data_IF_584718334801
#
_entry.id   IF_584718334801
#
_cell.length_a   1.000
_cell.length_b   1.000
_cell.length_c   1.000
_cell.angle_alpha   90.00
_cell.angle_beta   90.00
_cell.angle_gamma   90.00
#
_symmetry.space_group_name_H-M   'P 1'
#
loop_
_entity.id
_entity.type
_entity.pdbx_description
1 polymer ?
#
# COMPACT_ATOMS: atom_id res chain seq x y z
N UNK A 1 -13.59 0.16 2.22
CA UNK A 1 -12.99 0.28 1.38
C UNK A 1 -13.55 1.17 -0.26
N UNK A 2 -12.78 1.60 -0.69
CA UNK A 2 -13.02 2.31 -1.94
C UNK A 2 -13.62 1.29 -2.92
N UNK A 3 -13.38 0.00 -2.97
CA UNK A 3 -13.59 -0.94 -4.24
C UNK A 3 -15.37 -1.18 -3.98
N UNK A 4 -15.68 -0.92 -2.76
CA UNK A 4 -17.37 -1.65 -1.72
C UNK A 4 -18.32 -0.62 -1.98
N UNK A 5 -17.73 0.80 -1.77
CA UNK A 5 -18.62 1.90 -0.94
C UNK A 5 -18.85 2.36 -2.13
N UNK A 6 -20.27 2.83 -1.68
CA UNK A 6 -20.92 3.71 -3.47
C UNK A 6 -21.30 5.27 -3.12
N UNK A 7 -22.02 5.55 -3.93
CA UNK A 7 -22.58 6.93 -3.69
C UNK A 7 -22.05 8.18 -2.98
N UNK A 8 -22.38 8.78 -1.96
CA UNK A 8 -21.64 9.82 -1.50
C UNK A 8 -20.43 9.08 -0.42
N UNK A 9 -20.49 7.92 0.00
CA UNK A 9 -19.41 7.80 0.44
C UNK A 9 -18.60 7.03 0.26
N UNK A 10 -18.33 6.69 -1.15
CA UNK A 10 -17.16 6.75 -2.07
C UNK A 10 -16.57 7.81 -2.63
N UNK A 11 -17.71 9.31 -2.89
CA UNK A 11 -17.23 10.39 -3.59
C UNK A 11 -16.20 10.82 -2.42
N UNK A 12 -16.77 10.73 -0.45
CA UNK A 12 -16.27 11.38 0.55
C UNK A 12 -14.29 10.77 -0.01
N UNK A 13 -14.36 9.40 0.15
CA UNK A 13 -12.71 8.42 0.69
C UNK A 13 -12.17 8.71 -0.48
N UNK A 14 -13.30 8.66 -1.16
CA UNK A 14 -11.72 9.45 -3.01
C UNK A 14 -11.07 10.39 -2.91
N UNK A 15 -11.76 11.20 -2.64
CA UNK A 15 -11.73 12.86 -2.49
C UNK A 15 -10.61 13.07 -1.54
N UNK A 16 -10.27 12.55 -0.64
CA UNK A 16 -9.48 12.13 0.69
C UNK A 16 -8.28 11.17 -0.04
N UNK A 17 -8.41 10.39 -0.46
CA UNK A 17 -7.27 9.38 -0.98
C UNK A 17 -6.85 9.53 -2.17
N UNK A 18 -7.22 10.28 -3.38
CA UNK A 18 -6.85 10.72 -4.95
C UNK A 18 -5.71 11.53 -4.45
N UNK A 19 -5.96 12.86 -3.16
CA UNK A 19 -4.65 14.04 -2.99
C UNK A 19 -3.49 13.17 -2.95
N UNK A 20 -3.54 11.89 -2.02
CA UNK A 20 -2.13 11.32 -1.59
C UNK A 20 -1.56 10.49 -3.12
N UNK A 21 -2.02 10.13 -3.47
CA UNK A 21 -1.30 9.97 -5.14
C UNK A 21 -0.90 10.89 -6.01
N UNK A 22 -0.65 12.25 -5.80
CA UNK A 22 -0.16 13.28 -6.32
C UNK A 22 1.17 13.25 -6.51
N UNK A 23 1.92 13.56 -7.56
CA UNK A 23 3.16 13.53 -7.84
C UNK A 23 4.25 14.37 -7.00
N UNK A 24 4.04 15.24 -6.14
CA UNK A 24 4.79 16.01 -4.89
C UNK A 24 4.42 14.97 -3.96
N UNK A 25 3.65 13.98 -3.58
CA UNK A 25 3.50 13.08 -2.32
C UNK A 25 4.04 12.22 -2.75
N UNK A 26 3.67 11.28 -4.13
CA UNK A 26 4.46 10.15 -4.92
C UNK A 26 6.00 10.58 -4.40
N UNK A 27 6.51 11.75 -4.92
CA UNK A 27 8.17 11.75 -4.66
C UNK A 27 8.70 12.11 -3.07
N UNK A 28 7.94 12.16 -2.62
CA UNK A 28 8.18 11.81 -1.11
C UNK A 28 8.25 10.18 -0.63
N UNK A 29 7.82 9.53 -1.01
CA UNK A 29 8.34 8.30 -0.93
C UNK A 29 9.37 7.22 -1.92
N UNK A 30 10.15 7.83 -2.89
CA UNK A 30 11.47 7.51 -3.40
C UNK A 30 12.41 7.25 -2.74
N UNK A 31 12.20 7.79 -1.60
CA UNK A 31 13.35 7.00 -0.69
C UNK A 31 13.26 5.62 0.01
N UNK A 32 12.17 5.23 0.06
CA UNK A 32 11.51 3.86 0.54
C UNK A 32 11.50 3.21 -1.17
N UNK A 33 11.15 3.65 -2.40
CA UNK A 33 11.33 2.63 -3.50
C UNK A 33 12.83 2.67 -3.50
N UNK A 34 13.52 3.50 -3.54
CA UNK A 34 15.17 3.08 -3.97
C UNK A 34 15.37 1.99 -2.69
N UNK A 35 15.48 2.59 -1.81
CA UNK A 35 15.82 1.15 -0.92
C UNK A 35 15.27 -0.05 -1.28
N UNK A 36 13.64 -0.39 -1.20
CA UNK A 36 14.12 -1.51 -2.19
C UNK A 36 14.25 -1.98 -3.12
N UNK A 37 14.43 -1.27 -4.14
CA UNK A 37 15.42 -1.55 -5.32
C UNK A 37 16.55 -1.96 -5.36
N UNK A 38 17.14 -1.93 -4.11
CA UNK A 38 18.63 -2.08 -3.76
C UNK A 38 18.49 -3.44 -3.04
N UNK A 39 17.54 -3.76 -2.50
CA UNK A 39 17.41 -4.84 -1.63
C UNK A 39 17.05 -6.37 -2.67
N UNK A 40 16.44 -5.84 -4.09
CA UNK A 40 15.89 -6.62 -5.18
C UNK A 40 17.37 -6.64 -5.85
N UNK A 41 18.02 -5.46 -5.96
CA UNK A 41 19.36 -5.69 -6.61
C UNK A 41 20.05 -7.09 -5.92
N UNK A 42 20.44 -6.81 -5.00
CA UNK A 42 21.19 -7.39 -3.74
C UNK A 42 20.72 -8.85 -3.95
N UNK A 43 20.10 -9.30 -4.09
CA UNK A 43 18.87 -10.44 -4.46
C UNK A 43 19.07 -10.73 -5.78
N UNK A 44 19.27 -10.29 -6.77
CA UNK A 44 19.34 -10.85 -7.61
C UNK A 44 20.82 -10.43 -8.14
N UNK A 45 21.66 -9.91 -7.90
CA UNK A 45 23.34 -9.89 -8.21
C UNK A 45 23.57 -11.29 -7.17
N UNK A 46 23.06 -11.77 -6.52
CA UNK A 46 23.08 -12.93 -5.62
C UNK A 46 22.87 -14.62 -7.02
N UNK A 47 21.79 -13.77 -7.14
CA UNK A 47 21.37 -15.45 -7.95
C UNK A 47 22.12 -15.36 -9.35
N UNK A 48 22.55 -14.02 -10.12
CA UNK A 48 22.95 -13.93 -11.07
C UNK A 48 24.80 -14.63 -10.87
N UNK A 49 25.63 -14.74 -10.10
CA UNK A 49 26.60 -15.22 -9.18
C UNK A 49 26.70 -16.54 -8.94
N UNK A 50 25.70 -17.50 -9.03
CA UNK A 50 24.91 -18.83 -9.10
C UNK A 50 24.18 -19.18 -10.47
N UNK A 51 24.50 -18.34 -11.58
CA UNK A 51 24.02 -18.94 -12.63
C UNK A 51 22.95 -19.83 -12.70
N UNK A 52 21.94 -19.27 -12.12
CA UNK A 52 20.95 -19.88 -12.18
C UNK A 52 19.98 -19.26 -12.94
N UNK A 53 18.45 -19.80 -13.54
CA UNK A 53 17.38 -19.18 -13.82
C UNK A 53 16.80 -18.69 -12.97
N UNK A 54 16.11 -17.82 -13.32
CA UNK A 54 15.38 -16.39 -12.35
C UNK A 54 13.84 -16.71 -12.64
N UNK A 55 13.40 -17.18 -11.47
CA UNK A 55 12.10 -16.95 -11.04
C UNK A 55 11.43 -14.93 -11.22
N UNK A 56 10.86 -14.45 -12.40
CA UNK A 56 10.67 -13.41 -12.10
C UNK A 56 9.66 -12.67 -11.34
N UNK A 57 8.28 -13.71 -11.68
CA UNK A 57 7.38 -13.70 -11.02
C UNK A 57 7.41 -13.54 -9.37
N UNK A 58 8.09 -15.14 -8.68
CA UNK A 58 8.75 -15.06 -7.44
C UNK A 58 9.38 -13.26 -6.89
N UNK A 59 10.16 -12.83 -7.59
CA UNK A 59 11.49 -12.29 -7.17
C UNK A 59 10.77 -10.29 -7.43
N UNK A 60 9.48 -10.43 -8.11
CA UNK A 60 9.18 -9.05 -8.66
C UNK A 60 8.63 -8.81 -7.55
N UNK A 61 7.39 -10.23 -6.98
CA UNK A 61 6.30 -10.64 -6.02
C UNK A 61 7.22 -9.89 -4.75
N UNK A 62 8.36 -10.37 -4.17
CA UNK A 62 9.21 -10.00 -3.42
C UNK A 62 9.06 -8.42 -3.00
N UNK A 63 9.72 -7.78 -4.46
CA UNK A 63 9.73 -6.45 -4.40
C UNK A 63 8.62 -5.50 -3.89
N UNK A 64 7.69 -6.35 -4.79
CA UNK A 64 6.47 -5.17 -4.60
C UNK A 64 5.46 -5.27 -2.94
N UNK A 65 5.73 -6.45 -2.84
CA UNK A 65 5.61 -6.68 -0.92
C UNK A 65 6.39 -5.90 -0.14
N UNK A 66 8.01 -5.90 -0.41
CA UNK A 66 8.64 -4.78 0.22
C UNK A 66 8.34 -3.39 0.15
N UNK A 67 7.75 -2.95 -0.92
CA UNK A 67 7.57 -1.60 -1.26
C UNK A 67 6.02 -1.21 -0.30
N UNK A 68 5.43 -1.59 -0.53
CA UNK A 68 4.01 -1.84 0.46
C UNK A 68 4.25 -2.18 1.99
N UNK A 69 4.75 -3.15 2.29
CA UNK A 69 4.99 -2.92 3.47
C UNK A 69 5.71 -1.66 4.30
N UNK A 70 6.79 -1.37 3.73
CA UNK A 70 7.33 -0.14 3.72
C UNK A 70 6.67 1.19 3.33
N UNK A 71 6.00 1.38 2.58
CA UNK A 71 5.24 2.68 2.27
C UNK A 71 3.68 2.61 2.56
N UNK A 72 2.93 1.30 2.84
CA UNK A 72 1.83 1.72 3.47
C UNK A 72 1.46 1.58 5.25
N UNK A 73 2.83 0.52 5.15
CA UNK A 73 2.50 -0.06 7.15
C UNK A 73 3.85 0.45 7.59
N UNK A 74 5.10 0.82 6.97
CA UNK A 74 6.14 1.53 7.71
C UNK A 74 6.79 0.23 8.30
N UNK A 75 7.19 -0.62 7.77
CA UNK A 75 7.52 -1.61 8.12
C UNK A 75 8.72 -2.60 6.97
N UNK A 76 10.23 -2.11 7.46
CA UNK A 76 11.08 -2.24 6.19
C UNK A 76 11.25 -4.28 6.36
N UNK A 77 10.94 -5.06 5.53
CA UNK A 77 11.26 -6.16 5.46
C UNK A 77 11.93 -6.57 4.28
N UNK A 78 12.47 -7.70 4.08
CA UNK A 78 13.02 -8.46 2.98
C UNK A 78 12.44 -10.19 2.80
N UNK A 79 11.30 -9.38 2.26
CA UNK A 79 10.24 -10.98 1.88
C UNK A 79 10.72 -12.06 1.01
N UNK A 80 12.02 -11.72 0.31
CA UNK A 80 13.00 -12.92 -0.21
C UNK A 80 13.61 -13.34 0.54
N UNK A 81 14.41 -12.83 1.24
CA UNK A 81 15.38 -13.91 2.40
C UNK A 81 14.33 -14.19 3.32
N UNK A 82 13.01 -13.28 4.21
CA UNK A 82 12.70 -13.88 5.21
C UNK A 82 11.13 -14.41 4.65
N UNK A 83 11.37 -15.93 3.84
CA UNK A 83 9.84 -15.86 3.51
C UNK A 83 9.05 -16.45 4.83
N UNK A 84 9.19 -16.54 6.43
CA UNK A 84 8.41 -16.83 7.10
C UNK A 84 8.36 -15.69 7.59
N UNK A 85 8.73 -14.55 7.77
CA UNK A 85 8.03 -13.48 8.23
C UNK A 85 6.81 -13.24 8.62
N UNK A 86 5.83 -12.87 9.55
CA UNK A 86 4.73 -13.03 9.85
C UNK A 86 3.66 -12.45 8.92
N UNK A 87 4.28 -10.88 8.79
CA UNK A 87 4.07 -9.98 7.77
C UNK A 87 3.43 -10.54 6.03
N UNK A 88 5.14 -11.43 5.45
CA UNK A 88 4.80 -12.20 4.25
C UNK A 88 3.44 -13.53 4.28
N UNK A 89 3.79 -14.28 5.67
CA UNK A 89 2.67 -15.30 5.85
C UNK A 89 1.48 -14.36 5.85
N UNK A 90 1.01 -13.76 6.47
CA UNK A 90 -0.52 -13.00 6.07
C UNK A 90 -0.93 -12.43 5.46
N UNK A 91 0.23 -12.07 4.34
CA UNK A 91 -0.13 -11.48 2.92
C UNK A 91 -0.36 -12.34 2.15
N UNK A 92 0.56 -13.51 2.48
CA UNK A 92 0.59 -14.75 1.60
C UNK A 92 -1.06 -15.70 1.61
N UNK A 93 -1.19 -15.32 2.66
CA UNK A 93 -3.16 -15.51 3.32
C UNK A 93 -3.83 -14.87 2.44
N UNK A 94 -3.48 -13.57 2.68
CA UNK A 94 -4.47 -13.01 1.50
C UNK A 94 -4.42 -13.30 0.13
N UNK A 95 -3.45 -13.26 -0.45
CA UNK A 95 -3.30 -13.60 -2.38
C UNK A 95 -3.36 -15.06 -2.37
N UNK A 96 -2.92 -15.86 -2.09
CA UNK A 96 -3.19 -17.41 -2.03
C UNK A 96 -3.98 -17.94 -1.99
N UNK A 97 -5.23 -17.49 -1.58
CA UNK A 97 -6.62 -17.88 -1.75
C UNK A 97 -6.95 -18.06 -2.92
N UNK A 98 -7.08 -19.20 -3.72
CA UNK A 98 -7.45 -19.34 -4.94
C UNK A 98 -8.78 -18.66 -5.14
N UNK A 99 -9.25 -17.99 -6.50
CA UNK A 99 -10.38 -17.22 -6.20
C UNK A 99 -11.60 -17.78 -5.67
N UNK A 100 -11.90 -17.73 -4.82
CA UNK A 100 -12.47 -18.62 -3.65
C UNK A 100 -13.78 -18.67 -4.63
N UNK A 101 -15.15 -19.24 -4.44
CA UNK A 101 -16.34 -19.20 -4.33
C UNK A 101 -16.73 -18.23 -3.23
N UNK A 102 -16.24 -17.60 -2.89
CA UNK A 102 -16.71 -16.60 -1.75
C UNK A 102 -16.38 -15.01 -2.65
N UNK A 103 -14.97 -14.99 -3.49
CA UNK A 103 -15.08 -14.04 -4.62
C UNK A 103 -16.00 -13.91 -5.74
N UNK A 104 -16.51 -14.62 -6.11
CA UNK A 104 -17.03 -15.23 -7.13
C UNK A 104 -18.70 -15.23 -6.80
N UNK A 105 -18.94 -15.48 -5.15
CA UNK A 105 -20.35 -15.07 -5.44
C UNK A 105 -20.26 -14.03 -4.65
N UNK A 106 -19.19 -12.83 -4.20
CA UNK A 106 -19.47 -11.71 -3.43
C UNK A 106 -19.66 -10.80 -4.91
N UNK A 107 -19.19 -11.27 -6.29
CA UNK A 107 -19.40 -10.54 -7.25
C UNK A 107 -20.89 -10.60 -8.26
N UNK A 108 -20.97 -12.38 -8.36
CA UNK A 108 -22.76 -12.60 -8.79
C UNK A 108 -24.26 -12.35 -7.86
N UNK A 109 -23.60 -12.75 -6.32
CA UNK A 109 -24.57 -12.26 -5.56
C UNK A 109 -24.14 -11.25 -4.36
N UNK A 110 -24.31 -10.61 -4.37
CA UNK A 110 -23.73 -9.48 -3.13
C UNK A 110 -24.60 -9.62 -1.85
N UNK A 111 -26.37 -9.65 -2.42
CA UNK A 111 -26.90 -9.29 -1.66
C UNK A 111 -26.72 -11.02 -0.29
N UNK A 112 -26.51 -12.01 -1.55
CA UNK A 112 -26.53 -13.31 -0.51
C UNK A 112 -25.28 -13.72 0.44
N UNK A 113 -23.67 -13.00 0.17
CA UNK A 113 -22.93 -12.68 0.99
C UNK A 113 -23.81 -11.96 2.39
N UNK A 114 -24.16 -10.96 2.12
CA UNK A 114 -24.79 -10.20 3.26
C UNK A 114 -25.69 -10.99 3.81
N UNK A 115 -26.27 -11.53 3.45
CA UNK A 115 -27.09 -12.39 4.04
C UNK A 115 -26.20 -13.53 4.88
N UNK A 116 -25.59 -14.21 4.33
CA UNK A 116 -25.36 -15.20 5.02
C UNK A 116 -23.59 -14.81 6.10
N UNK A 117 -23.61 -13.57 6.45
CA UNK A 117 -22.56 -12.84 7.08
C UNK A 117 -21.06 -13.34 6.73
N UNK A 118 -20.50 -13.74 5.35
CA UNK A 118 -19.64 -14.49 5.12
C UNK A 118 -18.71 -13.58 4.92
N UNK A 119 -17.81 -13.52 5.42
CA UNK A 119 -16.72 -12.73 5.23
C UNK A 119 -16.12 -12.88 4.33
N UNK A 120 -15.22 -12.11 3.05
CA UNK A 120 -14.65 -12.34 2.13
C UNK A 120 -13.40 -12.50 2.36
N UNK A 121 -12.44 -11.50 3.30
CA UNK A 121 -11.02 -11.12 3.40
C UNK A 121 -10.88 -12.50 4.56
N UNK A 122 -9.69 -13.07 4.83
CA UNK A 122 -9.13 -13.69 5.76
C UNK A 122 -9.37 -12.87 7.18
N UNK A 123 -10.31 -13.11 7.64
CA UNK A 123 -10.34 -12.31 9.44
C UNK A 123 -9.16 -12.45 10.06
N UNK A 124 -8.79 -13.32 9.95
CA UNK A 124 -6.99 -13.36 10.70
C UNK A 124 -6.24 -12.23 10.09
N UNK A 125 -5.95 -12.22 8.47
CA UNK A 125 -5.06 -11.38 8.17
C UNK A 125 -5.44 -9.75 8.16
N UNK A 126 -6.79 -9.38 8.41
CA UNK A 126 -7.40 -8.51 8.44
C UNK A 126 -7.53 -7.47 10.07
N UNK A 127 -7.51 -8.60 10.64
CA UNK A 127 -6.95 -8.40 12.41
C UNK A 127 -5.55 -8.22 12.16
N UNK A 128 -4.69 -8.56 11.76
CA UNK A 128 -3.38 -8.66 11.74
C UNK A 128 -2.91 -7.54 11.47
N UNK A 129 -3.08 -6.69 10.00
CA UNK A 129 -3.03 -5.68 9.42
C UNK A 129 -3.62 -4.78 9.84
N UNK A 130 -4.82 -4.56 10.70
CA UNK A 130 -5.70 -3.31 11.47
C UNK A 130 -4.77 -3.41 13.27
N UNK A 131 -4.09 -4.19 13.47
CA UNK A 131 -3.50 -3.90 14.86
C UNK A 131 -1.91 -3.47 14.78
N UNK A 132 -1.68 -4.12 13.43
CA UNK A 132 -0.33 -3.28 13.20
C UNK A 132 -0.30 -1.77 12.40
N UNK A 133 -1.53 -1.53 11.72
CA UNK A 133 -1.71 -0.01 11.57
C UNK A 133 -1.96 0.77 12.80
N UNK A 134 -2.71 0.31 13.63
CA UNK A 134 -3.07 0.89 14.75
C UNK A 134 -1.93 1.23 15.68
N UNK A 135 -0.93 0.14 15.46
CA UNK A 135 0.32 0.37 17.05
C UNK A 135 1.31 1.45 16.18
N UNK A 136 1.18 1.22 14.83
CA UNK A 136 2.20 2.41 14.03
C UNK A 136 1.68 3.76 14.31
N UNK A 137 -0.02 3.97 14.27
CA UNK A 137 -0.16 5.48 14.39
C UNK A 137 0.01 5.75 16.08
N UNK A 138 -0.78 4.93 16.68
CA UNK A 138 0.00 5.02 18.49
C UNK A 138 1.47 5.56 18.73
N UNK A 139 2.34 4.87 18.36
CA UNK A 139 3.90 5.02 18.50
C UNK A 139 4.17 6.40 17.87
N UNK A 140 3.48 6.51 16.56
CA UNK A 140 4.17 7.94 15.91
C UNK A 140 3.43 8.91 16.87
N UNK A 141 2.35 8.98 17.55
CA UNK A 141 1.33 10.15 17.99
C UNK A 141 2.54 10.14 19.29
N UNK A 142 3.00 8.82 19.87
CA UNK A 142 3.62 8.70 21.21
C UNK A 142 5.10 9.56 21.26
N UNK A 143 5.78 9.09 20.04
CA UNK A 143 7.21 9.47 19.59
C UNK A 143 7.49 11.05 19.29
N UNK A 144 6.14 11.51 18.26
CA UNK A 144 6.14 12.94 17.22
C UNK A 144 7.31 12.07 15.81
N UNK A 145 7.14 10.71 16.00
CA UNK A 145 8.16 10.28 14.62
C UNK A 145 7.64 10.64 13.01
N UNK A 146 7.77 10.69 12.33
CA UNK A 146 7.20 11.03 10.81
C UNK A 146 7.72 10.22 9.75
N UNK A 147 7.64 10.07 9.26
CA UNK A 147 7.85 9.00 8.15
C UNK A 147 7.20 9.64 6.90
N UNK A 148 8.20 9.56 5.60
CA UNK A 148 7.60 9.76 4.24
C UNK A 148 7.00 9.00 3.44
N UNK A 149 5.59 8.04 4.34
CA UNK A 149 5.18 6.80 3.60
C UNK A 149 3.52 7.33 3.53
N UNK A 150 3.48 6.46 2.62
CA UNK A 150 1.48 7.01 2.62
C UNK A 150 0.73 6.54 3.66
N UNK A 151 0.68 6.22 4.58
CA UNK A 151 0.23 6.21 6.14
C UNK A 151 0.30 7.85 6.57
N UNK A 152 1.30 8.54 6.65
CA UNK A 152 1.71 9.69 6.66
C UNK A 152 1.04 10.56 5.35
N UNK A 153 1.10 10.44 4.68
CA UNK A 153 0.48 11.49 3.08
C UNK A 153 -0.52 11.17 3.25
N UNK A 154 -1.79 10.38 3.80
CA UNK A 154 -3.17 9.60 4.12
C UNK A 154 -3.57 10.97 5.30
N UNK A 155 -2.45 11.13 6.48
CA UNK A 155 -3.71 11.65 7.68
C UNK A 155 -3.18 12.85 7.40
N UNK A 156 -1.92 13.49 6.56
CA UNK A 156 -1.60 14.61 6.33
C UNK A 156 -2.35 15.68 5.12
N UNK A 157 -2.96 14.78 4.11
CA UNK A 157 -3.90 15.15 3.32
C UNK A 157 -5.04 14.95 4.12
N UNK A 158 -5.77 14.41 4.79
CA UNK A 158 -7.07 14.32 5.58
C UNK A 158 -7.05 15.49 6.64
N UNK A 159 -5.66 16.36 7.26
CA UNK A 159 -5.42 17.31 7.77
C UNK A 159 -5.40 18.75 7.07
N UNK A 160 -5.16 18.28 5.69
CA UNK A 160 -5.09 19.28 4.74
C UNK A 160 -6.42 19.99 4.51
N UNK A 161 -7.61 18.72 4.05
CA UNK A 161 -8.63 19.09 3.64
C UNK A 161 -9.63 19.91 4.78
N UNK A 162 -9.12 18.95 5.81
CA UNK A 162 -9.71 19.58 7.44
C UNK A 162 -9.77 21.63 7.51
N UNK A 163 -7.97 21.52 7.42
CA UNK A 163 -7.86 23.05 8.04
C UNK A 163 -8.79 23.76 6.71
N UNK A 164 -8.85 23.92 5.78
CA UNK A 164 -9.73 24.51 4.49
C UNK A 164 -11.11 24.89 4.20
N UNK A 165 -11.67 23.38 5.21
CA UNK A 165 -12.79 23.56 5.64
C UNK A 165 -13.51 24.55 6.87
N UNK A 166 -12.60 24.56 8.01
CA UNK A 166 -12.35 25.66 8.81
C UNK A 166 -12.51 26.71 8.85
N UNK A 167 -11.95 27.27 7.26
CA UNK A 167 -11.54 28.32 6.54
C UNK A 167 -13.20 28.97 6.47
N UNK A 168 -14.26 27.74 5.96
CA UNK A 168 -15.64 28.03 5.40
C UNK A 168 -16.78 27.53 6.30
N UNK A 169 -16.67 27.13 7.53
CA UNK A 169 -17.72 26.24 8.15
C UNK A 169 -17.66 26.15 9.44
N UNK A 170 -17.65 27.37 10.32
CA UNK A 170 -17.58 27.81 11.71
C UNK A 170 -19.01 27.69 12.12
N UNK A 171 -20.03 26.84 11.91
CA UNK A 171 -21.12 26.20 12.76
C UNK A 171 -21.80 25.61 11.92
N UNK A 172 -22.08 24.44 13.21
CA UNK A 172 -22.84 23.12 13.30
C UNK A 172 -22.93 21.79 12.26
N UNK A 173 -22.24 21.00 13.13
CA UNK A 173 -23.23 19.98 13.51
C UNK A 173 -22.34 18.92 14.61
N UNK A 174 -22.95 18.43 15.72
CA UNK A 174 -23.00 17.49 16.83
C UNK A 174 -23.29 16.44 16.61
N UNK A 175 -23.07 15.70 15.93
CA UNK A 175 -23.85 14.32 15.60
C UNK A 175 -22.55 13.11 16.10
N UNK A 176 -22.87 12.37 17.36
CA UNK A 176 -22.23 11.58 18.20
C UNK A 176 -22.14 10.57 17.83
N UNK A 177 -21.54 9.47 16.83
CA UNK A 177 -21.88 7.92 16.19
C UNK A 177 -20.68 7.96 17.54
N UNK A 178 -19.49 8.43 17.58
CA UNK A 178 -18.56 7.88 19.03
C UNK A 178 -19.20 6.66 20.05
N UNK A 179 -20.80 6.76 20.67
CA UNK A 179 -21.34 6.18 21.87
C UNK A 179 -21.09 4.76 21.32
N UNK A 180 -21.50 3.94 20.20
CA UNK A 180 -21.46 2.41 19.62
C UNK A 180 -20.45 1.75 20.39
N UNK A 181 -19.45 2.51 20.56
CA UNK A 181 -18.01 1.51 20.22
C UNK A 181 -17.56 1.34 21.86
N UNK A 182 -17.45 0.82 22.47
CA UNK A 182 -16.43 0.51 23.78
C UNK A 182 -15.09 0.76 23.74
N UNK A 183 -14.66 2.14 23.57
CA UNK A 183 -13.40 3.03 22.95
C UNK A 183 -12.81 3.23 24.44
N UNK A 184 -11.49 3.11 24.20
CA UNK A 184 -10.45 3.82 25.65
C UNK A 184 -10.43 5.18 24.60
N UNK A 185 -9.87 6.28 25.89
CA UNK A 185 -9.80 7.07 25.58
C UNK A 185 -8.88 7.88 25.15
N UNK A 186 -7.81 7.16 24.77
CA UNK A 186 -6.92 7.23 23.08
C UNK A 186 -7.23 7.02 22.00
N UNK A 187 -8.30 5.67 21.79
CA UNK A 187 -9.16 5.45 20.75
C UNK A 187 -10.42 6.56 20.31
N UNK A 188 -11.04 7.66 21.42
CA UNK A 188 -11.66 8.71 21.52
C UNK A 188 -10.62 9.79 21.34
N UNK A 189 -9.87 10.03 21.65
CA UNK A 189 -9.02 11.53 21.32
C UNK A 189 -8.29 10.98 19.66
N UNK A 190 -8.07 9.81 19.55
CA UNK A 190 -8.19 9.43 17.86
C UNK A 190 -9.02 10.26 16.91
N UNK A 191 -10.24 9.56 17.25
CA UNK A 191 -11.73 9.51 17.08
C UNK A 191 -12.11 11.07 16.57
N UNK A 192 -12.15 12.04 17.45
CA UNK A 192 -12.31 13.30 17.86
C UNK A 192 -11.71 14.07 16.75
N UNK A 193 -9.98 13.47 16.57
CA UNK A 193 -9.07 14.20 15.67
C UNK A 193 -9.61 13.80 14.25
N UNK A 194 -10.29 12.85 14.01
CA UNK A 194 -10.27 12.19 12.62
C UNK A 194 -11.93 12.49 12.34
N UNK A 195 -13.15 12.76 13.41
CA UNK A 195 -14.37 12.95 13.20
C UNK A 195 -15.06 14.01 13.19
N UNK A 196 -14.54 15.11 12.01
CA UNK A 196 -15.91 16.00 11.77
C UNK A 196 -16.13 15.90 10.22
N UNK A 197 -17.13 15.12 9.75
CA UNK A 197 -16.72 14.64 7.97
C UNK A 197 -15.61 13.94 7.52
N UNK A 198 -15.21 12.86 8.17
CA UNK A 198 -13.66 12.24 7.34
C UNK A 198 -13.83 11.00 7.70
N UNK A 199 -12.97 10.41 7.06
CA UNK A 199 -12.46 8.63 6.95
C UNK A 199 -12.42 8.21 8.46
N UNK A 200 -12.79 7.41 8.90
CA UNK A 200 -12.79 6.76 10.18
C UNK A 200 -11.62 6.07 9.98
N UNK A 201 -11.03 5.59 11.00
CA UNK A 201 -9.94 4.42 11.39
C UNK A 201 -10.14 3.38 10.83
N UNK A 202 -11.33 2.52 10.91
CA UNK A 202 -11.52 1.42 9.84
C UNK A 202 -11.61 1.48 8.74
N UNK A 203 -11.93 3.03 8.33
CA UNK A 203 -12.00 3.40 6.97
C UNK A 203 -10.58 3.31 6.27
N UNK A 204 -9.61 3.97 7.09
CA UNK A 204 -7.98 4.12 6.79
C UNK A 204 -7.49 2.63 6.71
N UNK A 205 -7.90 1.79 7.90
CA UNK A 205 -6.69 0.94 7.92
C UNK A 205 -7.60 -0.28 6.81
N UNK A 206 -8.86 -0.31 6.55
CA UNK A 206 -9.11 -0.86 5.12
C UNK A 206 -8.80 -0.15 3.97
N UNK A 207 -8.08 1.50 3.74
CA UNK A 207 -8.40 1.67 2.45
C UNK A 207 -6.02 1.27 2.34
N UNK A 208 -5.52 0.98 3.14
CA UNK A 208 -4.13 0.35 3.69
C UNK A 208 -4.02 -0.92 3.32
N UNK A 209 -4.95 -1.25 3.48
CA UNK A 209 -5.05 -3.11 3.07
C UNK A 209 -5.68 -3.02 1.90
N UNK A 210 -6.02 -2.58 1.18
CA UNK A 210 -6.95 -2.30 -0.43
C UNK A 210 -5.82 -2.04 -1.38
N UNK A 211 -4.75 -1.06 -0.82
CA UNK A 211 -3.07 -0.57 -1.40
C UNK A 211 -2.70 -1.78 -1.29
N UNK A 212 -2.73 -2.34 -0.69
CA UNK A 212 -1.85 -3.76 -0.11
C UNK A 212 -2.02 -4.72 -1.18
N UNK A 213 -3.56 -5.01 -1.39
CA UNK A 213 -3.80 -5.77 -2.21
C UNK A 213 -3.53 -5.76 -3.69
N UNK A 214 -4.31 -4.47 -4.12
CA UNK A 214 -3.82 -4.12 -5.47
C UNK A 214 -2.31 -3.68 -5.88
N UNK A 215 -1.72 -3.24 -4.64
CA UNK A 215 -0.04 -2.94 -5.32
C UNK A 215 0.75 -4.11 -5.85
N UNK A 216 0.64 -5.07 -4.87
CA UNK A 216 1.44 -6.27 -4.98
C UNK A 216 1.37 -7.37 -6.26
N UNK A 217 0.15 -7.91 -6.59
CA UNK A 217 0.14 -8.60 -7.53
C UNK A 217 0.59 -8.12 -8.77
N UNK A 218 -0.51 -7.16 -9.23
CA UNK A 218 -0.50 -6.01 -10.18
C UNK A 218 0.98 -5.71 -11.18
N UNK A 219 2.04 -4.91 -9.71
CA UNK A 219 3.03 -4.44 -10.11
C UNK A 219 3.99 -5.79 -10.30
N UNK A 220 3.98 -6.53 -10.02
CA UNK A 220 4.81 -8.09 -9.78
C UNK A 220 4.38 -8.71 -11.24
N UNK A 221 3.41 -8.80 -11.32
CA UNK A 221 3.09 -9.18 -13.20
C UNK A 221 3.26 -8.55 -13.86
N UNK A 222 3.18 -7.76 -14.11
CA UNK A 222 3.89 -6.28 -14.87
C UNK A 222 5.14 -6.17 -15.49
N UNK A 223 5.78 -5.80 -14.37
CA UNK A 223 7.11 -5.64 -14.25
C UNK A 223 7.44 -7.28 -14.93
N UNK A 224 7.35 -8.45 -14.69
CA UNK A 224 7.70 -10.03 -14.99
C UNK A 224 7.62 -9.85 -16.46
N UNK A 225 6.07 -9.45 -17.09
CA UNK A 225 5.78 -9.60 -18.27
C UNK A 225 6.75 -8.31 -19.14
N UNK A 226 6.68 -7.84 -18.65
CA UNK A 226 8.05 -6.54 -19.46
C UNK A 226 9.33 -6.95 -18.95
N UNK A 227 10.00 -7.32 -18.32
CA UNK A 227 11.26 -8.13 -18.29
C UNK A 227 10.93 -9.12 -18.85
N UNK A 228 10.43 -10.02 -19.39
CA UNK A 228 9.78 -11.33 -20.37
C UNK A 228 9.99 -10.66 -21.62
N UNK A 229 9.44 -9.46 -22.17
CA UNK A 229 9.48 -9.08 -23.52
C UNK A 229 10.57 -8.29 -24.27
N UNK A 230 11.20 -7.38 -23.32
CA UNK A 230 12.54 -7.23 -23.45
C UNK A 230 13.65 -8.06 -23.91
N UNK A 231 13.48 -9.28 -22.71
CA UNK A 231 14.27 -10.58 -22.77
C UNK A 231 14.26 -11.15 -24.21
N UNK A 232 12.92 -11.40 -24.69
CA UNK A 232 12.45 -11.78 -26.17
C UNK A 232 12.98 -10.73 -27.29
N UNK A 233 13.09 -9.37 -27.15
CA UNK A 233 13.27 -8.66 -28.54
C UNK A 233 14.37 -7.71 -27.77
N UNK A 234 15.89 -7.76 -27.85
CA UNK A 234 17.12 -7.54 -27.78
C UNK A 234 17.43 -5.95 -28.30
N UNK A 235 16.56 -5.69 -29.47
CA UNK A 235 16.72 -4.16 -30.21
C UNK A 235 15.72 -3.34 -29.14
N UNK A 236 14.76 -3.87 -28.93
CA UNK A 236 14.02 -2.61 -27.57
C UNK A 236 14.93 -2.37 -26.55
N UNK A 237 15.24 -3.79 -26.14
CA UNK A 237 16.11 -3.83 -24.74
C UNK A 237 17.74 -2.77 -24.96
N UNK A 238 18.06 -3.24 -26.21
CA UNK A 238 19.23 -2.07 -26.49
C UNK A 238 18.92 -0.81 -26.42
N UNK A 239 18.12 -0.51 -26.42
CA UNK A 239 17.61 0.83 -27.01
C UNK A 239 16.93 1.43 -25.55
N UNK A 240 16.12 0.92 -24.83
CA UNK A 240 16.04 1.20 -23.59
C UNK A 240 16.92 1.54 -22.80
N UNK A 241 17.99 0.71 -22.89
CA UNK A 241 19.16 0.73 -22.00
C UNK A 241 19.94 1.94 -21.99
N UNK A 242 20.03 2.39 -23.66
CA UNK A 242 20.24 3.86 -23.87
C UNK A 242 20.15 5.04 -23.90
N UNK A 243 18.65 5.08 -23.84
CA UNK A 243 18.08 5.72 -23.36
C UNK A 243 17.85 6.05 -21.26
N UNK A 244 18.01 5.27 -20.63
CA UNK A 244 18.54 5.51 -19.21
C UNK A 244 19.70 5.58 -18.94
N UNK A 245 20.56 4.89 -19.79
CA UNK A 245 21.83 5.56 -19.64
C UNK A 245 22.19 7.30 -19.69
N UNK A 246 21.81 7.61 -20.58
CA UNK A 246 21.54 9.15 -21.38
C UNK A 246 21.35 9.91 -20.24
N UNK A 247 19.59 9.20 -19.50
CA UNK A 247 18.99 10.23 -18.85
C UNK A 247 20.01 10.06 -17.68
N UNK A 248 21.05 9.16 -16.85
CA UNK A 248 21.50 8.87 -15.89
C UNK A 248 22.69 10.20 -15.87
N UNK A 249 23.30 10.06 -16.98
CA UNK A 249 24.53 10.60 -17.31
C UNK A 249 24.21 12.48 -17.53
N UNK A 250 22.76 12.83 -17.83
CA UNK A 250 22.37 14.50 -18.17
C UNK A 250 21.71 14.61 -16.26
N UNK A 251 21.66 13.79 -15.62
CA UNK A 251 21.11 14.17 -14.56
C UNK A 251 22.51 14.01 -13.20
N UNK A 252 23.48 14.16 -13.63
CA UNK A 252 24.72 13.52 -12.98
C UNK A 252 24.63 12.56 -11.40
N UNK A 253 23.66 11.35 -12.20
CA UNK A 253 23.58 10.36 -11.53
C UNK A 253 24.06 9.38 -11.33
N UNK A 254 25.03 8.60 -10.14
CA UNK A 254 25.62 7.71 -10.58
C UNK A 254 24.94 6.48 -11.36
N UNK A 255 25.40 5.94 -11.74
CA UNK A 255 24.52 4.53 -12.17
C UNK A 255 23.99 3.87 -10.81
N UNK A 256 23.07 3.86 -11.25
CA UNK A 256 22.08 2.86 -9.82
C UNK A 256 22.19 1.79 -10.00
N UNK A 257 22.94 1.24 -11.06
CA UNK A 257 23.06 -0.26 -11.85
C UNK A 257 24.74 -0.28 -12.03
N UNK A 258 25.47 -1.85 -12.09
CA UNK A 258 26.40 -1.96 -12.68
C UNK A 258 26.06 -2.45 -14.41
N UNK A 259 26.59 -1.93 -14.47
CA UNK A 259 26.23 -2.34 -16.48
C UNK A 259 26.97 -3.41 -16.61
N UNK A 260 25.74 -4.58 -17.21
CA UNK A 260 25.70 -5.69 -17.33
C UNK A 260 25.96 -5.92 -19.20
#
# INVERSE_FOLDING_TARGET
>A
MLSVIRGEDWKRVRSIVTPTFTTGKIKRMLGIFKECTGTLMDNLNALVKEGKPVDLKRMYGTFAMDVIASSAFSTKIDSHNDPENKFVQMAKTVFNQELGFKLILFLVAPKLIKLLGVGVFATEASAFFKDMTLKIIEERKRTGQKRNDFLQLLMDTAKEISDEQKGESAEKEKGDIASNYELTDVEQQIFRTVTSKKLSLDELVAQSVIFFVAGYDTTASTLSFATYLLALNQDIQDRLRGEVDAALEENNASSCFPCF
#
